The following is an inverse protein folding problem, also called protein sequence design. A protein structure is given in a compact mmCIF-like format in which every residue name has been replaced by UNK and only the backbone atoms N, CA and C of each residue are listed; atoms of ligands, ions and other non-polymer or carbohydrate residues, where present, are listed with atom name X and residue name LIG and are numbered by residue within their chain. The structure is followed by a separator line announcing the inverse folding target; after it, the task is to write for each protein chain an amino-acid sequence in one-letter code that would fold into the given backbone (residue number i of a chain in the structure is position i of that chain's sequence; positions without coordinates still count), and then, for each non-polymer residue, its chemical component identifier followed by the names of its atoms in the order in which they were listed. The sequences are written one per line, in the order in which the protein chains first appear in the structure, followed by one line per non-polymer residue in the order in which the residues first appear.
data_IF_720226777328
#
_entry.id   IF_720226777328
#
_cell.length_a   1.000
_cell.length_b   1.000
_cell.length_c   1.000
_cell.angle_alpha   90.00
_cell.angle_beta   90.00
_cell.angle_gamma   90.00
#
_symmetry.space_group_name_H-M   'P 1'
#
loop_
_entity.id
_entity.type
_entity.pdbx_description
1 polymer ?
#
# COMPACT_ATOMS: atom_id res chain seq x y z
N UNK A 1 10.33 22.00 -13.22
CA UNK A 1 10.73 21.20 -14.37
C UNK A 1 11.09 19.79 -13.57
N UNK A 2 10.76 19.08 -13.79
CA UNK A 2 11.01 17.49 -12.94
C UNK A 2 12.51 17.51 -12.52
N UNK A 3 12.30 17.47 -11.25
CA UNK A 3 13.56 17.74 -10.32
C UNK A 3 14.45 15.93 -10.92
N UNK A 4 13.62 14.92 -10.85
CA UNK A 4 14.63 13.76 -11.12
C UNK A 4 15.24 12.90 -12.42
N UNK A 5 14.85 14.18 -13.37
CA UNK A 5 15.54 13.60 -14.95
C UNK A 5 14.49 14.10 -16.01
N UNK A 6 14.59 13.90 -16.85
CA UNK A 6 14.24 14.04 -18.03
C UNK A 6 13.08 12.88 -18.40
N UNK A 7 12.04 13.01 -18.63
CA UNK A 7 11.17 11.56 -19.03
C UNK A 7 10.78 11.40 -20.17
N UNK A 8 11.52 12.44 -21.73
CA UNK A 8 11.24 12.50 -22.69
C UNK A 8 9.95 13.16 -22.94
N UNK A 9 9.21 13.20 -22.24
CA UNK A 9 7.86 14.02 -22.42
C UNK A 9 6.94 15.02 -21.85
N UNK A 10 6.80 16.04 -22.22
CA UNK A 10 6.55 17.45 -22.03
C UNK A 10 4.90 17.80 -21.70
N UNK A 11 4.76 18.84 -21.12
CA UNK A 11 3.25 18.56 -20.44
C UNK A 11 2.72 17.95 -19.09
N UNK A 12 1.33 17.70 -18.89
CA UNK A 12 1.44 16.83 -17.58
C UNK A 12 0.69 15.99 -17.93
N UNK A 13 0.96 15.31 -19.39
CA UNK A 13 0.03 13.36 -19.82
C UNK A 13 -1.07 13.50 -19.13
N UNK A 14 -0.98 12.75 -18.74
CA UNK A 14 -2.73 12.39 -17.54
C UNK A 14 -2.94 12.91 -16.38
N UNK A 15 -1.56 13.20 -15.58
CA UNK A 15 -1.77 13.92 -14.19
C UNK A 15 -2.37 15.38 -14.44
N UNK A 16 -3.48 16.00 -13.22
CA UNK A 16 -4.39 16.90 -13.04
C UNK A 16 -3.37 18.03 -12.62
N UNK A 17 -2.58 17.83 -12.24
CA UNK A 17 -1.35 18.92 -11.62
C UNK A 17 -0.27 19.14 -12.30
N UNK A 18 0.46 20.43 -12.54
CA UNK A 18 1.76 20.72 -12.69
C UNK A 18 2.38 20.71 -11.06
N UNK A 19 3.80 19.85 -11.59
CA UNK A 19 4.94 19.28 -10.49
C UNK A 19 4.13 18.53 -9.64
N UNK A 20 3.66 18.05 -8.47
CA UNK A 20 4.12 16.97 -7.67
C UNK A 20 2.33 16.59 -7.60
N UNK A 21 1.75 15.46 -7.91
CA UNK A 21 0.66 14.92 -7.99
C UNK A 21 0.82 14.29 -6.59
N UNK A 22 0.12 14.02 -5.26
CA UNK A 22 0.30 13.30 -4.22
C UNK A 22 -0.69 12.33 -4.18
N UNK A 23 -0.48 11.31 -3.76
CA UNK A 23 -0.93 10.07 -3.53
C UNK A 23 -0.48 9.70 -2.10
N UNK A 24 -1.22 8.66 -1.34
CA UNK A 24 -0.94 8.03 -0.07
C UNK A 24 -1.53 6.29 0.00
N UNK A 25 -0.44 5.85 0.48
CA UNK A 25 -0.30 4.34 0.12
C UNK A 25 -0.17 3.87 1.77
N UNK A 26 -1.17 3.23 2.20
CA UNK A 26 -1.57 2.39 3.67
C UNK A 26 -0.76 0.81 3.31
N UNK A 27 0.17 0.95 3.39
CA UNK A 27 0.69 -0.87 3.35
C UNK A 27 0.29 -1.35 4.45
N UNK A 28 -0.60 -1.96 4.68
CA UNK A 28 -1.35 -2.40 5.58
C UNK A 28 -0.79 -4.13 5.96
N UNK A 29 -0.04 -4.62 6.75
CA UNK A 29 0.33 -5.86 7.30
C UNK A 29 0.03 -6.92 8.48
N UNK A 30 0.14 -7.95 8.19
CA UNK A 30 0.42 -8.80 9.11
C UNK A 30 1.41 -9.78 8.98
N UNK A 31 1.56 -10.58 10.49
CA UNK A 31 2.38 -11.95 10.31
C UNK A 31 1.37 -12.83 9.57
N UNK A 32 2.28 -13.63 8.84
CA UNK A 32 1.27 -14.91 8.45
C UNK A 32 1.27 -15.96 9.37
N UNK A 33 0.07 -16.50 9.45
CA UNK A 33 0.08 -17.47 10.62
C UNK A 33 -0.21 -18.89 10.10
N UNK A 34 -0.01 -20.14 10.95
CA UNK A 34 -0.44 -21.53 10.96
C UNK A 34 -1.76 -21.86 11.22
N UNK A 35 -2.38 -22.86 11.06
CA UNK A 35 -3.72 -23.47 11.96
C UNK A 35 -3.39 -23.43 13.27
N UNK A 36 -2.75 -23.45 13.56
CA UNK A 36 -2.65 -22.79 15.38
C UNK A 36 -2.27 -21.60 15.85
N UNK A 37 -2.27 -20.82 15.07
CA UNK A 37 -2.23 -18.76 15.06
C UNK A 37 -0.78 -18.95 15.50
N UNK A 38 0.13 -19.96 15.45
CA UNK A 38 1.66 -19.15 15.19
C UNK A 38 2.48 -18.73 14.10
N UNK A 39 3.12 -17.64 14.37
CA UNK A 39 3.83 -17.16 13.11
C UNK A 39 4.41 -17.92 12.25
N UNK A 40 4.23 -18.00 10.72
CA UNK A 40 4.96 -19.10 9.85
C UNK A 40 6.39 -18.32 10.02
N UNK A 41 7.56 -19.16 9.76
CA UNK A 41 8.86 -18.46 9.72
C UNK A 41 9.71 -19.19 8.31
N UNK A 42 10.02 -18.14 8.06
CA UNK A 42 10.89 -19.48 6.53
C UNK A 42 12.15 -19.92 6.69
N UNK A 43 12.42 -20.91 6.06
CA UNK A 43 13.09 -22.12 6.77
C UNK A 43 14.53 -21.38 6.13
N UNK A 44 14.38 -20.96 5.32
CA UNK A 44 16.25 -20.33 4.51
C UNK A 44 16.58 -19.04 5.51
N UNK A 45 15.78 -18.49 5.62
CA UNK A 45 15.96 -16.95 6.38
C UNK A 45 16.01 -17.29 7.78
N UNK A 46 15.34 -17.83 8.27
CA UNK A 46 15.02 -18.40 10.05
C UNK A 46 13.78 -16.85 10.26
N UNK A 47 13.75 -16.06 9.72
CA UNK A 47 12.79 -14.92 9.49
C UNK A 47 11.17 -14.98 9.64
N UNK A 48 10.31 -14.49 10.56
CA UNK A 48 8.86 -14.34 9.84
C UNK A 48 8.19 -14.04 8.87
N UNK A 49 7.65 -14.36 7.85
CA UNK A 49 6.52 -14.58 6.83
C UNK A 49 6.04 -12.92 7.37
N UNK A 50 6.03 -12.12 6.17
CA UNK A 50 5.21 -10.69 6.72
C UNK A 50 3.98 -10.80 5.31
N UNK A 51 2.68 -10.72 5.47
CA UNK A 51 1.90 -10.52 4.59
C UNK A 51 1.68 -9.25 4.47
N UNK A 52 1.30 -8.58 3.43
CA UNK A 52 0.66 -7.37 2.89
C UNK A 52 -0.96 -7.13 2.82
N UNK A 53 -1.87 -6.59 2.67
CA UNK A 53 -2.94 -6.09 1.74
C UNK A 53 -2.68 -5.82 0.78
N UNK A 54 -2.76 -6.75 -0.44
CA UNK A 54 -2.71 -6.15 -1.92
C UNK A 54 -3.85 -6.07 -2.78
N UNK A 55 -4.31 -5.06 -3.90
CA UNK A 55 -5.25 -5.03 -4.74
C UNK A 55 -4.58 -5.23 -6.09
N UNK A 56 -5.09 -5.78 -7.14
CA UNK A 56 -5.04 -6.04 -8.23
C UNK A 56 -6.15 -5.08 -9.31
N UNK A 57 -4.96 -4.00 -9.94
CA UNK A 57 -5.83 -2.79 -10.14
C UNK A 57 -6.30 -3.44 -11.44
N UNK A 58 -7.75 -3.18 -11.54
CA UNK A 58 -8.73 -2.80 -12.90
C UNK A 58 -7.76 -2.80 -14.20
N UNK A 59 -7.39 -1.34 -14.63
CA UNK A 59 -6.62 -0.72 -15.77
C UNK A 59 -5.11 -1.41 -15.91
N UNK A 60 -4.19 -2.44 -15.27
CA UNK A 60 -3.56 -2.93 -15.82
C UNK A 60 -3.28 -4.43 -15.29
N UNK A 61 -4.02 -4.68 -14.55
CA UNK A 61 -4.15 -6.36 -13.60
C UNK A 61 -3.04 -6.31 -12.97
N UNK A 62 -1.99 -5.39 -12.81
CA UNK A 62 -0.76 -5.52 -11.83
C UNK A 62 -1.35 -5.25 -10.20
N UNK A 63 -0.45 -6.26 -9.25
CA UNK A 63 -0.94 -6.21 -7.98
C UNK A 63 0.01 -4.57 -7.24
N UNK A 64 -0.64 -3.78 -6.64
CA UNK A 64 -0.31 -2.63 -5.91
C UNK A 64 -0.33 -2.91 -4.05
N UNK A 65 -0.40 -1.49 -3.63
CA UNK A 65 -0.72 -1.60 -2.45
C UNK A 65 -2.42 -0.48 -2.72
N UNK A 66 -2.97 -0.66 -1.87
CA UNK A 66 -4.82 -0.47 -2.23
C UNK A 66 -4.55 1.48 -1.64
N UNK A 67 -3.89 1.91 -2.58
CA UNK A 67 -3.31 3.22 -2.42
C UNK A 67 -3.86 4.57 -3.58
N UNK A 68 -4.20 5.60 -3.27
CA UNK A 68 -4.93 6.54 -4.43
C UNK A 68 -4.40 8.04 -3.98
N UNK A 69 -5.37 8.83 -4.46
CA UNK A 69 -4.60 10.47 -4.83
C UNK A 69 -5.40 11.25 -3.91
N UNK A 70 -4.31 12.19 -3.29
CA UNK A 70 -5.42 13.01 -2.32
C UNK A 70 -5.65 13.94 -2.81
N UNK A 71 -6.82 14.04 -2.07
CA UNK A 71 -7.98 14.95 -2.11
C UNK A 71 -7.43 16.84 -2.29
N UNK A 72 -8.50 17.45 -2.83
CA UNK A 72 -8.32 19.00 -2.84
C UNK A 72 -8.41 18.93 -0.95
N UNK A 73 -8.06 19.42 -0.31
CA UNK A 73 -8.03 19.56 1.14
C UNK A 73 -8.01 18.62 2.08
N UNK A 74 -7.82 17.45 1.67
CA UNK A 74 -7.56 15.90 2.38
C UNK A 74 -6.00 16.36 3.08
N UNK A 75 -6.26 15.51 4.24
CA UNK A 75 -4.74 14.81 5.12
C UNK A 75 -4.28 13.72 4.20
N UNK A 76 -3.13 13.65 4.49
CA UNK A 76 -2.57 12.21 4.05
C UNK A 76 -3.11 11.43 4.70
N UNK A 77 -3.17 11.14 6.20
CA UNK A 77 -4.09 10.58 7.10
C UNK A 77 -5.44 10.00 6.51
N UNK A 78 -6.30 10.84 6.57
CA UNK A 78 -7.56 10.66 5.43
C UNK A 78 -7.78 9.97 4.33
N UNK A 79 -7.00 10.12 3.57
CA UNK A 79 -6.77 9.72 2.36
C UNK A 79 -6.41 8.18 2.76
N UNK A 80 -5.11 8.01 3.10
CA UNK A 80 -4.65 6.83 3.70
C UNK A 80 -5.88 5.34 4.23
N UNK A 81 -6.81 6.47 5.05
CA UNK A 81 -8.14 5.58 5.98
C UNK A 81 -9.26 5.00 4.82
N UNK A 82 -9.21 6.36 3.88
CA UNK A 82 -10.49 6.32 2.57
C UNK A 82 -9.96 5.00 1.38
N UNK A 83 -8.88 5.40 1.41
CA UNK A 83 -8.37 4.62 0.33
C UNK A 83 -8.29 2.93 0.56
N UNK A 84 -7.96 2.69 1.60
CA UNK A 84 -8.01 0.85 2.26
C UNK A 84 -9.58 0.69 2.30
N UNK A 85 -10.00 1.21 3.40
CA UNK A 85 -11.94 0.93 2.97
C UNK A 85 -12.72 1.27 2.07
N UNK A 86 -12.18 1.77 0.86
CA UNK A 86 -12.50 1.80 -0.24
C UNK A 86 -12.07 0.77 -1.28
N UNK A 87 -10.84 0.60 -1.19
CA UNK A 87 -10.94 -0.58 -1.74
C UNK A 87 -10.66 -1.88 -1.64
N UNK A 88 -9.97 -1.90 -0.05
CA UNK A 88 -9.91 -3.49 0.76
C UNK A 88 -10.85 -3.97 1.46
N UNK A 89 -11.60 -2.93 1.64
CA UNK A 89 -12.85 -3.26 2.54
C UNK A 89 -14.70 -2.96 2.39
N UNK A 90 -14.38 -2.95 0.76
CA UNK A 90 -15.87 -2.08 0.29
C UNK A 90 -17.08 -3.02 1.06
N UNK A 91 -17.50 -4.06 1.41
CA UNK A 91 -18.79 -4.96 2.11
C UNK A 91 -18.25 -5.04 3.64
N UNK A 92 -17.12 -4.31 4.26
CA UNK A 92 -16.88 -4.33 5.64
C UNK A 92 -18.43 -4.06 6.51
N UNK A 93 -18.31 -4.67 7.36
CA UNK A 93 -19.63 -4.13 8.36
C UNK A 93 -18.99 -2.43 9.53
N UNK A 94 -19.94 -2.07 9.83
CA UNK A 94 -19.45 -1.04 10.67
C UNK A 94 -18.42 -1.17 11.83
N UNK A 95 -18.73 -2.54 12.58
CA UNK A 95 -17.68 -2.84 13.84
C UNK A 95 -16.47 -3.29 13.32
N UNK A 96 -16.12 -3.63 12.16
CA UNK A 96 -15.15 -3.85 11.11
C UNK A 96 -14.64 -2.70 11.07
N UNK A 97 -15.40 -1.56 10.18
CA UNK A 97 -15.03 -0.35 9.81
C UNK A 97 -14.14 0.12 11.15
N UNK A 98 -14.90 0.44 12.14
CA UNK A 98 -14.71 1.03 13.73
C UNK A 98 -13.36 0.81 13.96
N UNK A 99 -13.18 -0.34 14.01
CA UNK A 99 -11.95 -1.02 14.61
C UNK A 99 -10.71 -0.41 13.46
N UNK A 100 -11.08 -0.66 12.36
CA UNK A 100 -10.17 -0.22 11.08
C UNK A 100 -10.03 1.35 11.23
N UNK A 101 -10.80 2.13 11.36
CA UNK A 101 -10.39 3.35 12.15
C UNK A 101 -9.64 3.68 13.03
N UNK A 102 -9.79 3.11 14.14
CA UNK A 102 -8.66 2.78 15.17
C UNK A 102 -7.47 2.65 14.87
N UNK A 103 -7.47 1.17 14.13
CA UNK A 103 -6.13 1.21 13.86
C UNK A 103 -5.42 1.81 12.82
N UNK A 104 -5.54 2.10 12.25
CA UNK A 104 -5.12 3.98 11.50
C UNK A 104 -4.44 4.78 11.74
N UNK A 105 -4.45 4.55 13.25
CA UNK A 105 -4.28 5.91 14.24
C UNK A 105 -2.63 5.72 14.42
N UNK A 106 -2.42 3.98 14.55
CA UNK A 106 -1.17 4.09 15.00
C UNK A 106 0.71 3.52 13.59
N UNK A 107 -0.10 4.82 12.78
CA UNK A 107 0.74 3.95 11.50
C UNK A 107 2.26 4.68 11.79
N UNK A 108 3.00 4.21 10.91
CA UNK A 108 4.42 4.51 10.79
C UNK A 108 5.03 5.03 9.38
N UNK A 109 5.14 5.87 9.11
CA UNK A 109 5.73 6.70 7.53
C UNK A 109 7.21 6.03 7.58
N UNK A 110 7.36 5.03 5.85
CA UNK A 110 7.62 3.97 5.56
C UNK A 110 8.96 4.81 4.23
N UNK A 111 7.84 5.84 3.58
CA UNK A 111 8.33 6.69 2.74
C UNK A 111 7.60 7.76 2.30
N UNK A 112 8.11 9.32 2.12
CA UNK A 112 7.76 10.25 1.66
C UNK A 112 8.54 10.75 0.47
N UNK A 113 7.93 10.86 -0.54
CA UNK A 113 8.71 11.69 -2.03
C UNK A 113 8.40 11.04 -3.60
N UNK A 114 8.90 11.46 -4.31
CA UNK A 114 9.16 10.95 -5.66
C UNK A 114 8.87 9.05 -6.33
N UNK A 115 7.76 9.27 -6.55
CA UNK A 115 7.46 7.72 -7.08
C UNK A 115 8.08 7.30 -8.59
N UNK A 116 8.42 6.77 -8.86
CA UNK A 116 8.82 6.31 -10.38
C UNK A 116 7.75 5.79 -11.21
N UNK A 117 6.90 5.84 -11.96
CA UNK A 117 5.58 5.64 -12.16
C UNK A 117 5.39 6.49 -13.55
N UNK A 118 4.60 5.40 -14.54
CA UNK A 118 4.85 5.35 -16.04
C UNK A 118 3.63 6.77 -16.25
N UNK A 119 3.11 7.66 -15.13
CA UNK A 119 2.49 8.70 -15.87
C UNK A 119 3.30 10.04 -15.26
N UNK A 120 4.66 9.81 -14.90
CA UNK A 120 5.71 11.15 -15.22
C UNK A 120 5.88 11.49 -16.25
N UNK A 121 5.82 13.33 -15.90
CA UNK A 121 6.78 14.06 -17.50
C UNK A 121 7.60 14.31 -16.78
N UNK A 122 7.88 15.38 -17.90
CA UNK A 122 9.04 16.63 -17.44
C UNK A 122 8.49 17.79 -16.69
N UNK A 123 7.63 18.16 -16.22
CA UNK A 123 6.44 19.22 -16.06
C UNK A 123 5.61 18.36 -15.09
N UNK A 124 5.39 17.24 -14.47
CA UNK A 124 4.14 16.72 -14.03
C UNK A 124 4.79 15.41 -13.32
N UNK A 125 4.48 14.78 -12.27
CA UNK A 125 5.40 13.86 -11.45
C UNK A 125 4.45 13.36 -10.51
N UNK A 126 4.34 12.29 -9.93
CA UNK A 126 4.01 11.28 -8.86
C UNK A 126 4.54 11.22 -7.61
N UNK A 127 4.02 11.92 -6.55
CA UNK A 127 4.90 11.80 -5.10
C UNK A 127 3.41 10.65 -4.40
N UNK A 128 4.36 10.38 -3.16
CA UNK A 128 3.32 9.83 -2.16
C UNK A 128 3.83 9.23 -0.99
N UNK A 129 3.03 9.40 0.26
CA UNK A 129 3.10 9.08 1.36
C UNK A 129 2.85 7.93 1.78
N UNK A 130 3.87 6.94 2.25
CA UNK A 130 3.34 5.53 2.53
C UNK A 130 3.61 5.07 4.00
N UNK A 131 2.48 4.93 4.07
CA UNK A 131 2.66 4.94 5.94
C UNK A 131 2.43 3.34 5.75
N UNK A 132 3.07 2.45 6.71
CA UNK A 132 2.67 1.23 7.05
C UNK A 132 2.18 1.13 8.64
N UNK A 133 0.75 0.11 8.66
CA UNK A 133 -0.32 -0.46 9.40
C UNK A 133 0.35 -1.51 9.65
N UNK A 134 0.74 -2.20 11.06
CA UNK A 134 0.80 -3.33 11.32
C UNK A 134 0.23 -4.24 12.41
N UNK A 135 -0.81 -5.38 12.26
CA UNK A 135 -1.20 -5.45 13.07
C UNK A 135 -0.57 -6.97 13.37
N UNK A 136 0.44 -7.10 14.94
CA UNK A 136 1.36 -7.76 15.03
C UNK A 136 0.80 -8.77 15.74
N UNK A 137 -0.53 -9.07 16.59
CA UNK A 137 -0.72 -10.08 17.34
C UNK A 137 -1.76 -10.82 16.35
N UNK A 138 -2.57 -9.56 15.11
CA UNK A 138 -3.37 -10.55 14.35
C UNK A 138 -5.03 -10.06 15.12
N UNK A 139 -4.99 -9.51 15.86
CA UNK A 139 -6.07 -8.91 16.22
C UNK A 139 -7.20 -8.30 15.60
N UNK A 140 -6.82 -6.98 14.37
CA UNK A 140 -7.26 -6.48 13.75
C UNK A 140 -7.53 -6.86 12.23
N UNK A 141 -6.97 -5.81 11.51
CA UNK A 141 -6.86 -6.78 10.14
C UNK A 141 -6.30 -8.24 9.63
N UNK A 142 -6.36 -9.14 10.77
CA UNK A 142 -6.02 -10.46 10.88
C UNK A 142 -7.59 -10.67 10.52
N UNK A 143 -8.52 -10.61 11.19
CA UNK A 143 -9.66 -11.15 11.97
C UNK A 143 -11.04 -10.71 10.48
N UNK A 144 -10.83 -10.27 9.75
CA UNK A 144 -11.48 -9.52 8.94
C UNK A 144 -11.71 -10.14 7.36
N UNK A 145 -12.22 -10.25 6.54
CA UNK A 145 -12.54 -10.72 5.15
C UNK A 145 -11.66 -10.03 4.37
N UNK A 146 -11.04 -9.72 3.16
CA UNK A 146 -10.68 -8.47 2.78
C UNK A 146 -11.50 -8.75 1.51
N UNK A 147 -12.64 -7.13 1.11
CA UNK A 147 -13.47 -7.01 -0.03
C UNK A 147 -12.68 -5.98 -0.90
N UNK A 148 -12.53 -6.54 -2.30
CA UNK A 148 -12.19 -5.33 -3.41
C UNK A 148 -13.47 -4.46 -3.41
N UNK A 149 -12.62 -3.27 -3.67
CA UNK A 149 -13.60 -2.17 -4.31
C UNK A 149 -13.90 -2.05 -5.49
N UNK A 150 -14.50 -0.76 -5.81
CA UNK A 150 -15.19 -0.89 -7.07
C UNK A 150 -13.57 -0.73 -8.36
N UNK A 151 -12.91 -0.31 -7.68
CA UNK A 151 -11.60 -0.27 -8.48
C UNK A 151 -10.63 -1.19 -8.46
N UNK A 152 -10.93 -2.21 -8.11
CA UNK A 152 -10.14 -3.19 -7.59
C UNK A 152 -10.82 -4.40 -8.13
N UNK A 153 -9.91 -5.38 -8.84
CA UNK A 153 -10.40 -6.45 -9.59
C UNK A 153 -10.43 -7.75 -8.55
N UNK A 154 -9.46 -7.46 -7.60
CA UNK A 154 -9.03 -8.59 -6.71
C UNK A 154 -8.30 -8.20 -5.43
N UNK A 155 -8.70 -8.45 -4.20
CA UNK A 155 -8.19 -8.36 -2.81
C UNK A 155 -6.88 -9.34 -2.58
N UNK A 156 -6.18 -9.78 -1.64
CA UNK A 156 -5.53 -10.36 -1.02
C UNK A 156 -5.02 -10.41 0.08
N UNK A 157 -4.49 -11.03 1.14
CA UNK A 157 -3.36 -11.00 1.84
C UNK A 157 -2.16 -11.54 0.63
N UNK A 158 -1.18 -11.27 0.45
CA UNK A 158 0.42 -11.08 0.12
C UNK A 158 1.55 -11.40 0.58
N UNK A 159 1.54 -12.93 0.63
CA UNK A 159 2.96 -12.92 1.27
C UNK A 159 4.00 -11.99 0.73
N UNK A 160 4.81 -11.58 1.62
CA UNK A 160 5.91 -10.55 1.48
C UNK A 160 7.39 -11.43 0.89
N UNK A 161 7.97 -11.12 -0.65
CA UNK A 161 9.47 -12.09 -0.35
C UNK A 161 9.61 -11.14 -1.64
N UNK A 162 10.81 -10.99 -1.93
CA UNK A 162 12.22 -10.22 -2.97
C UNK A 162 11.63 -10.80 -4.48
N UNK A 163 10.66 -11.83 -4.60
CA UNK A 163 9.98 -12.44 -5.67
C UNK A 163 8.77 -11.22 -6.40
N UNK A 164 8.02 -10.77 -4.91
CA UNK A 164 6.83 -9.82 -5.49
C UNK A 164 7.23 -8.87 -6.49
N UNK A 165 5.73 -9.34 -7.34
CA UNK A 165 5.67 -8.19 -8.34
C UNK A 165 4.61 -7.03 -8.23
N UNK A 166 4.88 -5.77 -7.68
CA UNK A 166 3.95 -4.86 -7.82
C UNK A 166 4.13 -3.68 -8.71
N UNK A 167 3.24 -2.62 -8.73
CA UNK A 167 3.31 -1.65 -9.63
C UNK A 167 4.47 -0.68 -8.85
N UNK A 168 4.66 -0.38 -9.94
CA UNK A 168 5.55 1.25 -9.75
C UNK A 168 6.60 0.77 -9.07
N UNK A 169 6.82 1.79 -8.14
CA UNK A 169 8.31 1.66 -7.36
C UNK A 169 7.45 0.87 -5.67
N UNK A 170 5.78 0.23 -5.59
CA UNK A 170 5.61 -0.50 -4.41
C UNK A 170 6.57 -1.54 -4.15
N UNK A 171 7.39 -2.24 -4.82
CA UNK A 171 8.42 -3.43 -4.50
C UNK A 171 9.46 -2.65 -3.50
N UNK A 172 10.02 -1.60 -4.07
CA UNK A 172 10.94 -0.74 -2.73
C UNK A 172 10.28 -0.53 -1.62
N UNK A 173 9.14 0.22 -1.69
CA UNK A 173 8.58 0.43 -0.08
C UNK A 173 8.26 -0.90 0.30
N UNK A 174 7.47 -2.07 0.19
CA UNK A 174 7.39 -3.10 0.59
C UNK A 174 8.44 -3.54 1.11
N UNK A 175 9.54 -3.72 0.49
CA UNK A 175 10.98 -3.58 1.27
C UNK A 175 11.17 -3.60 2.44
N UNK A 176 11.13 -2.14 2.45
CA UNK A 176 11.53 -1.08 3.50
C UNK A 176 10.56 -1.61 4.56
N UNK A 177 9.53 -1.99 3.97
CA UNK A 177 8.47 -2.85 5.71
C UNK A 177 8.92 -3.85 5.98
N UNK A 178 9.23 -4.91 5.04
CA UNK A 178 10.04 -6.17 5.24
C UNK A 178 11.04 -5.68 6.51
N UNK A 179 12.06 -4.66 5.95
CA UNK A 179 13.79 -4.45 6.86
C UNK A 179 12.87 -4.10 8.10
N UNK A 180 12.41 -3.51 8.31
CA UNK A 180 11.54 -2.62 9.65
C UNK A 180 10.83 -3.56 10.60
N UNK A 181 10.52 -4.63 9.98
CA UNK A 181 9.97 -5.52 10.65
C UNK A 181 11.03 -6.54 11.29
N UNK A 182 12.02 -7.08 10.35
CA UNK A 182 13.36 -8.27 10.53
C UNK A 182 12.52 -9.49 9.92
N UNK A 183 11.50 -9.40 8.95
CA UNK A 183 10.65 -10.05 8.05
C UNK A 183 11.51 -11.04 7.13
N UNK A 184 11.44 -12.05 6.54
CA UNK A 184 11.52 -12.33 5.63
C UNK A 184 11.56 -11.84 4.45
N UNK A 185 12.35 -11.72 3.50
CA UNK A 185 12.89 -11.20 1.98
C UNK A 185 13.46 -12.07 1.18
#
# INVERSE_FOLDING_TARGET
MNLFGRTGLRGRGLLGRWGPNHAADPVVTKWKRDAAGEPVVNETTGRRILQMCAIERHDCGEWAIPGGMVDPGETVSTTLKREFLEEAMASADRAATDQVEQFFTGGREIYKGYVDDPRNTDNAWMETVAVNFHDGDGSVVGCFDLHAGDDAAKVRWMDVDGGVKLYASHASIVRRVADWHDAHW
#
